data_IF_207048006926
#
_entry.id   IF_207048006926
#
_cell.length_a   1.000
_cell.length_b   1.000
_cell.length_c   1.000
_cell.angle_alpha   90.00
_cell.angle_beta   90.00
_cell.angle_gamma   90.00
#
_symmetry.space_group_name_H-M   'P 1'
#
loop_
_entity.id
_entity.type
_entity.pdbx_description
1 polymer ?
#
# COMPACT_ATOMS: atom_id res chain seq x y z
N UNK A 1 2.44 11.66 51.74
CA UNK A 1 3.23 12.36 50.02
C UNK A 1 4.29 11.13 49.34
N UNK A 2 3.70 10.18 48.65
CA UNK A 2 4.35 9.50 47.48
C UNK A 2 4.80 9.97 46.39
N UNK A 3 6.33 9.98 46.21
CA UNK A 3 6.51 10.60 45.00
C UNK A 3 6.56 9.70 43.92
N UNK A 4 5.94 9.94 42.70
CA UNK A 4 5.74 9.50 41.51
C UNK A 4 7.53 9.68 40.80
N UNK A 5 8.10 8.62 40.37
CA UNK A 5 8.62 8.57 39.53
C UNK A 5 8.43 8.20 38.14
N UNK A 6 9.17 9.14 37.29
CA UNK A 6 8.72 8.97 35.84
C UNK A 6 9.24 8.23 35.18
N UNK A 7 8.49 7.24 34.31
CA UNK A 7 8.65 6.09 33.61
C UNK A 7 9.12 6.58 32.49
N UNK A 8 10.73 6.17 32.23
CA UNK A 8 11.31 6.35 31.08
C UNK A 8 11.42 5.51 30.01
N UNK A 9 10.71 5.79 29.04
CA UNK A 9 10.48 5.22 28.08
C UNK A 9 11.00 6.24 26.79
N UNK A 10 12.01 6.16 26.41
CA UNK A 10 12.60 7.04 25.55
C UNK A 10 12.90 5.86 24.33
N UNK A 11 12.57 5.41 23.89
CA UNK A 11 12.78 4.47 22.47
C UNK A 11 14.14 5.29 21.59
N UNK A 12 15.12 4.87 21.47
CA UNK A 12 16.34 5.79 20.85
C UNK A 12 16.29 5.23 18.88
N UNK A 13 16.00 6.01 18.30
CA UNK A 13 16.51 6.10 16.87
C UNK A 13 17.67 6.16 16.88
N UNK A 14 19.12 5.20 16.58
CA UNK A 14 19.80 4.80 16.16
C UNK A 14 20.08 4.82 14.75
N UNK A 15 20.50 5.42 14.13
CA UNK A 15 20.95 5.44 12.53
C UNK A 15 21.99 4.93 12.56
N UNK A 16 22.70 4.05 12.22
CA UNK A 16 23.92 3.50 12.06
C UNK A 16 24.03 3.55 10.47
N UNK A 17 24.95 4.55 10.04
CA UNK A 17 24.97 4.60 8.87
C UNK A 17 26.58 3.77 8.60
N UNK A 18 26.50 2.37 8.00
CA UNK A 18 27.68 1.39 8.08
C UNK A 18 27.81 1.71 6.35
N UNK A 19 29.10 2.41 5.91
CA UNK A 19 30.12 1.81 4.52
C UNK A 19 30.94 0.70 4.71
N UNK A 20 30.20 0.25 3.76
CA UNK A 20 30.63 -1.39 3.49
C UNK A 20 31.46 -1.64 2.13
N UNK A 21 32.50 -1.21 1.20
CA UNK A 21 33.10 -1.27 0.44
C UNK A 21 33.55 -2.65 0.62
N UNK A 22 33.54 -3.96 0.19
CA UNK A 22 34.30 -4.93 -0.65
C UNK A 22 33.28 -5.88 -1.08
N UNK A 23 33.64 -6.25 -2.61
CA UNK A 23 35.03 -6.46 -3.36
C UNK A 23 34.33 -6.68 -4.93
N UNK A 24 35.01 -6.45 -5.62
CA UNK A 24 35.35 -7.24 -7.06
C UNK A 24 35.51 -8.66 -6.61
N UNK A 25 34.44 -9.82 -7.50
CA UNK A 25 35.24 -11.15 -8.29
C UNK A 25 33.74 -11.59 -9.35
N UNK A 26 34.84 -11.26 -10.47
CA UNK A 26 33.91 -11.69 -11.27
C UNK A 26 34.18 -12.96 -11.45
N UNK A 27 32.72 -13.59 -11.64
CA UNK A 27 33.21 -15.39 -12.81
C UNK A 27 32.22 -14.98 -13.85
N UNK A 28 33.22 -14.86 -15.36
CA UNK A 28 33.16 -15.31 -16.16
C UNK A 28 32.43 -16.65 -16.44
N UNK A 29 30.87 -16.62 -16.66
CA UNK A 29 30.54 -18.19 -17.44
C UNK A 29 30.36 -17.47 -18.73
N UNK A 30 30.67 -18.92 -20.02
CA UNK A 30 30.72 -18.21 -21.43
C UNK A 30 28.92 -18.53 -21.48
N UNK A 31 28.90 -17.65 -21.90
CA UNK A 31 27.40 -18.00 -22.81
C UNK A 31 27.77 -18.84 -23.80
N UNK A 32 26.59 -20.57 -23.22
CA UNK A 32 26.00 -21.65 -24.31
C UNK A 32 25.09 -20.95 -25.11
N UNK A 33 25.66 -20.66 -26.45
CA UNK A 33 24.35 -20.23 -27.34
C UNK A 33 23.29 -21.76 -27.24
N UNK A 34 22.04 -21.50 -27.22
CA UNK A 34 21.19 -22.57 -27.59
C UNK A 34 21.27 -22.86 -28.86
N UNK A 35 21.18 -23.69 -29.82
CA UNK A 35 21.14 -23.90 -30.98
C UNK A 35 19.59 -23.83 -31.33
N UNK A 36 19.60 -22.91 -32.67
CA UNK A 36 18.65 -22.46 -33.44
C UNK A 36 17.92 -23.75 -34.02
N UNK A 37 17.22 -24.31 -33.49
CA UNK A 37 15.93 -25.18 -34.06
C UNK A 37 15.40 -24.38 -34.91
N UNK A 38 15.56 -24.75 -36.20
CA UNK A 38 15.23 -24.25 -37.06
C UNK A 38 13.25 -24.96 -37.30
N UNK A 39 12.48 -23.89 -36.98
CA UNK A 39 11.26 -24.39 -37.33
C UNK A 39 10.29 -24.37 -38.48
N UNK A 40 10.63 -25.10 -39.10
CA UNK A 40 9.47 -25.51 -40.71
C UNK A 40 8.25 -24.43 -40.73
N UNK A 41 8.63 -23.61 -41.36
CA UNK A 41 7.15 -23.18 -41.87
C UNK A 41 6.22 -23.86 -42.12
N UNK A 42 4.96 -23.74 -41.57
CA UNK A 42 3.49 -24.46 -41.74
C UNK A 42 2.81 -23.20 -41.86
N UNK A 43 2.43 -22.96 -42.88
CA UNK A 43 1.91 -22.21 -43.27
C UNK A 43 0.40 -22.35 -43.39
N UNK A 44 -0.04 -21.62 -42.25
CA UNK A 44 -1.31 -21.95 -41.43
C UNK A 44 -2.62 -20.68 -42.00
N UNK A 45 -2.68 -20.79 -42.93
CA UNK A 45 -4.31 -20.18 -43.23
C UNK A 45 -4.91 -19.83 -42.77
N UNK A 46 -4.55 -18.28 -42.92
CA UNK A 46 -5.48 -17.16 -41.77
C UNK A 46 -7.46 -17.12 -41.92
N UNK A 47 -7.67 -17.94 -40.92
CA UNK A 47 -9.50 -17.81 -41.20
C UNK A 47 -9.82 -16.43 -39.98
N UNK A 48 -9.88 -15.51 -40.23
CA UNK A 48 -10.05 -14.21 -39.85
C UNK A 48 -11.31 -14.22 -38.75
N UNK A 49 -11.47 -14.61 -38.04
CA UNK A 49 -12.25 -14.46 -36.90
C UNK A 49 -13.23 -13.09 -37.05
N UNK A 50 -14.44 -13.20 -37.54
CA UNK A 50 -15.52 -11.90 -37.29
C UNK A 50 -16.10 -11.86 -35.71
N UNK A 51 -15.05 -10.71 -35.19
CA UNK A 51 -15.03 -10.14 -33.85
C UNK A 51 -15.84 -9.30 -33.75
N UNK A 52 -17.96 -9.58 -33.57
CA UNK A 52 -18.17 -8.89 -33.61
C UNK A 52 -18.09 -8.63 -32.08
N UNK A 53 -18.11 -7.05 -32.11
CA UNK A 53 -17.71 -6.54 -30.62
C UNK A 53 -19.18 -6.72 -30.15
N UNK A 54 -18.66 -7.58 -28.83
CA UNK A 54 -19.56 -7.72 -27.25
C UNK A 54 -19.19 -5.93 -26.60
N UNK A 55 -19.73 -4.93 -27.04
CA UNK A 55 -19.70 -4.22 -26.16
C UNK A 55 -20.41 -4.57 -24.73
N UNK A 56 -19.41 -4.99 -23.79
CA UNK A 56 -20.28 -5.44 -22.40
C UNK A 56 -20.33 -3.98 -22.13
N UNK A 57 -21.91 -4.15 -21.58
CA UNK A 57 -22.58 -2.70 -21.52
C UNK A 57 -21.95 -2.57 -19.84
N UNK A 58 -20.83 -2.18 -19.20
CA UNK A 58 -20.49 -1.64 -18.00
C UNK A 58 -21.78 -0.74 -17.74
N UNK A 59 -22.62 -1.40 -17.03
CA UNK A 59 -23.65 -0.12 -16.88
C UNK A 59 -23.07 0.32 -15.98
N UNK A 60 -23.78 1.34 -15.54
CA UNK A 60 -23.18 2.74 -14.76
C UNK A 60 -22.77 2.13 -13.29
N UNK A 61 -21.64 1.97 -12.37
CA UNK A 61 -21.70 2.02 -11.04
C UNK A 61 -22.14 3.09 -10.37
N UNK A 62 -23.42 3.07 -9.84
CA UNK A 62 -24.18 3.10 -8.55
C UNK A 62 -23.08 4.12 -8.55
N UNK A 63 -23.00 5.44 -8.19
CA UNK A 63 -21.95 5.94 -7.20
C UNK A 63 -22.97 5.69 -5.84
N UNK A 64 -22.03 4.72 -4.95
CA UNK A 64 -22.23 4.51 -3.38
C UNK A 64 -22.43 6.08 -3.16
N UNK A 65 -23.52 6.42 -2.15
CA UNK A 65 -23.17 7.65 -1.33
C UNK A 65 -22.54 7.44 0.07
N UNK A 66 -21.67 8.76 0.70
CA UNK A 66 -20.92 8.29 1.76
C UNK A 66 -21.29 7.65 2.58
N UNK A 67 -20.55 6.69 3.24
CA UNK A 67 -21.11 5.80 4.72
C UNK A 67 -21.36 7.28 5.80
N UNK A 68 -21.82 6.42 6.70
CA UNK A 68 -21.88 7.25 8.10
C UNK A 68 -20.76 7.43 8.50
N UNK A 69 -20.61 8.41 9.20
CA UNK A 69 -19.42 8.62 10.16
C UNK A 69 -19.21 9.40 12.14
N UNK A 70 -20.04 8.28 12.26
CA UNK A 70 -20.56 8.25 13.48
C UNK A 70 -19.42 9.07 14.94
N UNK A 71 -18.26 8.21 14.70
CA UNK A 71 -16.79 8.86 15.43
C UNK A 71 -16.26 9.77 15.47
N UNK A 72 -16.61 10.69 14.39
CA UNK A 72 -15.64 11.71 13.54
C UNK A 72 -15.20 12.83 14.92
N UNK A 73 -15.71 12.89 15.94
CA UNK A 73 -15.75 14.20 17.19
C UNK A 73 -15.19 13.77 18.03
N UNK A 74 -14.93 12.13 18.42
CA UNK A 74 -14.38 11.44 19.53
C UNK A 74 -13.02 10.92 18.60
N UNK A 75 -12.29 10.50 17.48
CA UNK A 75 -11.49 10.56 16.93
C UNK A 75 -10.59 11.75 16.93
N UNK A 76 -11.17 13.03 17.12
CA UNK A 76 -10.70 14.20 17.17
C UNK A 76 -10.09 14.24 18.83
N UNK A 77 -10.98 14.49 19.32
CA UNK A 77 -10.43 14.55 20.85
C UNK A 77 -9.64 13.46 21.05
N UNK A 78 -9.25 12.21 20.92
CA UNK A 78 -8.11 10.85 20.85
C UNK A 78 -6.67 11.94 20.99
N UNK A 79 -7.09 12.42 19.21
CA UNK A 79 -5.90 13.28 18.71
C UNK A 79 -4.76 14.21 19.40
N UNK A 80 -6.32 15.17 20.11
CA UNK A 80 -6.06 16.22 20.89
C UNK A 80 -5.34 16.27 22.00
N UNK A 81 -6.19 14.78 23.19
CA UNK A 81 -5.70 14.56 24.17
C UNK A 81 -4.10 13.93 24.05
N UNK A 82 -3.59 13.47 22.66
CA UNK A 82 -2.11 12.97 22.75
C UNK A 82 -1.34 13.40 22.09
N UNK A 83 -1.91 14.76 21.56
CA UNK A 83 -0.79 15.76 20.98
C UNK A 83 -0.84 17.01 22.59
N UNK A 84 -1.42 16.69 23.72
CA UNK A 84 -0.75 17.12 24.87
C UNK A 84 -0.01 16.25 25.34
N UNK A 85 0.48 15.25 25.20
CA UNK A 85 1.49 14.70 25.41
C UNK A 85 2.80 14.12 24.81
N UNK A 86 2.61 14.17 23.45
CA UNK A 86 3.91 14.21 22.43
C UNK A 86 4.19 15.35 21.67
N UNK A 87 5.27 15.79 21.41
CA UNK A 87 5.34 17.13 21.19
C UNK A 87 5.52 17.65 19.41
N UNK A 88 5.73 16.61 18.48
CA UNK A 88 5.98 16.56 17.30
C UNK A 88 5.04 15.60 16.21
N UNK A 89 4.87 14.33 16.33
CA UNK A 89 3.93 13.72 15.77
C UNK A 89 2.43 13.84 15.83
N UNK A 90 2.21 13.78 16.76
CA UNK A 90 0.46 13.79 16.89
C UNK A 90 -0.21 15.02 16.26
N UNK A 91 0.76 16.11 15.79
CA UNK A 91 0.22 17.46 14.84
C UNK A 91 -0.38 17.23 13.69
N UNK A 92 0.21 16.50 12.85
CA UNK A 92 -0.19 16.14 11.41
C UNK A 92 -1.08 14.91 11.36
N UNK A 93 -1.44 14.24 11.98
CA UNK A 93 -2.33 13.04 12.24
C UNK A 93 -3.64 13.70 12.72
N UNK A 94 -3.30 15.13 13.89
CA UNK A 94 -4.71 15.26 14.25
C UNK A 94 -5.22 16.51 12.65
N UNK A 95 -4.81 17.20 11.93
CA UNK A 95 -4.74 17.82 10.64
C UNK A 95 -5.22 16.51 9.68
N UNK A 96 -4.97 16.01 9.77
CA UNK A 96 -5.11 14.83 9.01
C UNK A 96 -6.54 14.35 8.97
N UNK A 97 -7.31 14.08 10.53
CA UNK A 97 -8.37 13.65 11.16
C UNK A 97 -9.56 14.84 10.97
N UNK A 98 -9.00 15.88 11.49
CA UNK A 98 -10.00 17.25 11.36
C UNK A 98 -10.71 17.15 9.80
N UNK A 99 -9.71 16.81 8.52
CA UNK A 99 -9.49 17.24 7.07
C UNK A 99 -10.20 16.58 6.45
N UNK A 100 -10.17 15.48 7.17
CA UNK A 100 -10.90 13.72 5.91
C UNK A 100 -11.97 13.41 7.14
N UNK A 101 -12.86 12.84 7.49
CA UNK A 101 -14.04 13.02 8.38
C UNK A 101 -13.80 11.39 7.88
N UNK A 102 -13.37 10.51 6.83
CA UNK A 102 -13.51 9.36 6.56
C UNK A 102 -11.95 8.52 7.72
N UNK A 103 -10.67 9.36 7.40
CA UNK A 103 -9.98 8.98 7.89
C UNK A 103 -9.91 8.86 9.39
N UNK A 104 -10.47 9.96 9.63
CA UNK A 104 -10.72 10.15 11.08
C UNK A 104 -11.85 9.25 11.68
N UNK A 105 -12.82 8.58 10.93
CA UNK A 105 -13.37 7.33 11.50
C UNK A 105 -12.42 5.76 11.76
N UNK A 106 -11.38 5.26 10.19
CA UNK A 106 -10.88 4.78 10.90
C UNK A 106 -9.56 5.26 11.95
N UNK A 107 -9.32 6.08 12.31
CA UNK A 107 -8.17 6.63 13.15
C UNK A 107 -8.80 6.07 14.80
N UNK A 108 -10.83 6.31 14.85
CA UNK A 108 -10.92 6.36 16.06
C UNK A 108 -10.90 4.22 15.93
N UNK A 109 -11.41 3.30 14.88
CA UNK A 109 -11.27 2.21 15.07
C UNK A 109 -10.23 1.36 15.67
N UNK A 110 -9.29 2.29 14.76
CA UNK A 110 -7.57 1.69 15.06
C UNK A 110 -6.87 1.77 16.72
N UNK A 111 -7.66 3.33 17.21
CA UNK A 111 -6.72 3.38 18.79
C UNK A 111 -8.19 2.67 19.66
N UNK A 112 -9.04 2.03 19.04
CA UNK A 112 -9.45 1.35 20.53
C UNK A 112 -9.75 -0.19 20.14
N UNK A 113 -9.34 -0.66 21.71
CA UNK A 113 -10.20 -2.07 22.06
C UNK A 113 -11.59 -2.39 21.32
N UNK A 114 -11.80 -2.87 20.24
CA UNK A 114 -13.40 -3.01 20.01
C UNK A 114 -14.25 -4.01 20.66
N UNK A 115 -14.20 -3.84 21.82
CA UNK A 115 -14.96 -4.88 22.99
C UNK A 115 -16.34 -5.57 22.41
N UNK A 116 -16.88 -4.06 22.37
CA UNK A 116 -18.18 -4.05 21.86
C UNK A 116 -18.08 -4.86 20.12
N UNK A 117 -19.51 -6.05 20.09
CA UNK A 117 -19.91 -6.51 18.72
C UNK A 117 -20.38 -5.33 18.07
N UNK A 118 -21.22 -4.75 18.51
CA UNK A 118 -21.39 -3.27 17.38
C UNK A 118 -20.22 -2.44 16.82
N UNK A 119 -19.57 -2.38 17.74
CA UNK A 119 -18.19 -1.20 17.15
C UNK A 119 -17.85 -2.48 16.38
N UNK A 120 -17.82 -3.57 16.11
CA UNK A 120 -16.74 -4.32 15.49
C UNK A 120 -17.45 -4.54 14.16
N UNK A 121 -18.84 -4.62 14.07
CA UNK A 121 -19.46 -4.55 13.16
C UNK A 121 -19.67 -3.16 12.09
N UNK A 122 -19.69 -2.02 12.97
CA UNK A 122 -19.80 -0.93 11.86
C UNK A 122 -17.99 -0.69 11.83
N UNK A 123 -16.94 -1.46 12.25
CA UNK A 123 -15.65 -0.82 11.58
C UNK A 123 -15.48 -1.94 10.31
N UNK A 124 -16.39 -3.02 10.35
CA UNK A 124 -16.43 -4.52 9.31
C UNK A 124 -16.59 -3.45 7.91
N UNK A 125 -18.25 -3.00 8.43
CA UNK A 125 -18.80 -2.38 7.47
C UNK A 125 -17.93 -1.05 6.93
N UNK A 126 -17.09 -0.48 7.43
CA UNK A 126 -16.45 0.83 7.12
C UNK A 126 -15.31 -0.11 6.44
N UNK A 127 -14.51 -1.34 6.43
CA UNK A 127 -13.77 -1.75 5.64
C UNK A 127 -14.34 -2.82 4.84
N UNK A 128 -15.59 -2.99 4.51
CA UNK A 128 -15.96 -3.59 3.13
C UNK A 128 -16.75 -2.10 2.29
N UNK A 129 -16.70 -1.43 2.95
CA UNK A 129 -17.25 -0.23 1.95
C UNK A 129 -16.75 0.55 0.58
N UNK A 130 -17.24 0.09 -0.51
CA UNK A 130 -17.12 0.21 -2.11
C UNK A 130 -16.34 1.77 -1.91
N UNK A 131 -17.10 2.98 -1.63
CA UNK A 131 -17.19 4.26 -1.29
C UNK A 131 -15.73 4.54 -0.79
N UNK A 132 -15.30 4.30 0.23
CA UNK A 132 -13.91 3.94 1.03
C UNK A 132 -13.22 3.33 -0.01
N UNK A 133 -13.34 2.19 -0.40
CA UNK A 133 -12.27 1.52 -1.33
C UNK A 133 -11.90 2.65 -2.45
N UNK A 134 -12.76 3.35 -3.41
CA UNK A 134 -13.12 3.99 -4.50
C UNK A 134 -12.66 5.19 -4.06
N UNK A 135 -12.17 6.36 -2.83
CA UNK A 135 -11.67 6.98 -1.86
C UNK A 135 -10.32 6.93 -1.94
N UNK A 136 -10.13 6.21 -1.33
CA UNK A 136 -8.19 5.45 -1.11
C UNK A 136 -7.65 5.31 -2.01
N UNK A 137 -8.26 4.22 -3.22
CA UNK A 137 -7.67 4.36 -4.73
C UNK A 137 -7.30 5.70 -5.07
N UNK A 138 -8.51 6.49 -5.26
CA UNK A 138 -8.06 8.08 -6.03
C UNK A 138 -6.84 8.49 -5.60
N UNK A 139 -7.24 8.26 -3.96
CA UNK A 139 -6.33 9.57 -3.40
C UNK A 139 -4.72 8.87 -3.65
N UNK A 140 -4.51 7.85 -3.46
CA UNK A 140 -3.05 7.23 -3.55
C UNK A 140 -2.50 6.90 -5.10
N UNK A 141 -3.52 7.23 -6.20
CA UNK A 141 -3.28 7.08 -7.01
C UNK A 141 -3.28 8.43 -7.98
N UNK A 142 -3.57 9.69 -7.42
CA UNK A 142 -3.79 11.06 -8.20
C UNK A 142 -3.49 11.98 -6.87
N UNK A 143 -2.64 11.82 -6.11
CA UNK A 143 -2.22 12.76 -4.65
C UNK A 143 -2.44 14.57 -5.24
N UNK A 144 -2.95 15.23 -4.72
CA UNK A 144 -3.43 16.21 -5.45
C UNK A 144 -1.96 17.31 -5.12
N UNK A 145 -1.08 17.19 -4.62
CA UNK A 145 0.49 17.81 -4.21
C UNK A 145 1.36 17.63 -5.20
N UNK A 146 1.96 18.28 -5.80
CA UNK A 146 3.34 18.27 -7.13
C UNK A 146 4.17 17.89 -6.16
N UNK A 147 4.46 18.40 -5.14
CA UNK A 147 6.04 17.74 -4.21
C UNK A 147 5.48 17.10 -2.63
N UNK A 148 6.52 16.64 -2.02
CA UNK A 148 5.88 15.92 -0.83
C UNK A 148 5.48 16.52 0.62
N UNK A 149 5.00 16.44 0.96
CA UNK A 149 3.99 17.04 2.38
C UNK A 149 4.17 15.94 3.37
N UNK A 150 4.51 16.09 4.59
CA UNK A 150 4.39 15.57 5.81
C UNK A 150 3.24 15.00 6.08
N UNK A 151 2.11 16.26 5.83
CA UNK A 151 0.82 15.70 5.91
C UNK A 151 0.17 15.16 4.77
N UNK A 152 0.38 14.69 3.47
CA UNK A 152 0.14 14.33 2.70
C UNK A 152 0.85 13.02 2.85
N UNK A 153 1.89 12.68 3.18
CA UNK A 153 2.44 11.27 3.86
C UNK A 153 1.86 10.82 4.49
N UNK A 154 1.11 11.45 5.83
CA UNK A 154 0.89 10.87 7.10
C UNK A 154 -1.22 10.67 6.23
N UNK A 155 -1.42 10.82 5.38
CA UNK A 155 -2.66 10.68 4.83
C UNK A 155 -2.24 9.30 3.96
N UNK A 156 -1.66 9.63 3.05
CA UNK A 156 -1.16 7.97 2.53
C UNK A 156 -0.89 6.80 3.20
N UNK A 157 -0.33 7.08 4.36
CA UNK A 157 0.29 6.08 5.48
C UNK A 157 -1.39 5.74 5.79
N UNK A 158 -2.03 6.58 6.19
CA UNK A 158 -3.31 6.21 7.13
C UNK A 158 -4.18 5.41 6.21
N UNK A 159 -4.12 5.66 4.91
CA UNK A 159 -4.72 5.02 3.75
C UNK A 159 -4.75 3.69 3.46
N UNK A 160 -3.24 3.85 3.20
CA UNK A 160 -2.45 2.59 3.31
C UNK A 160 -3.26 1.06 4.42
N UNK A 161 -2.86 1.48 5.48
CA UNK A 161 -3.57 1.28 7.00
C UNK A 161 -4.61 0.32 6.84
N UNK A 162 -5.48 1.79 6.16
CA UNK A 162 -7.35 1.03 6.03
C UNK A 162 -6.61 -0.03 4.48
N UNK A 163 -6.02 -0.49 3.72
CA UNK A 163 -5.89 -1.43 3.02
C UNK A 163 -5.26 -2.55 3.87
N UNK A 164 -4.61 -2.47 4.51
CA UNK A 164 -4.05 -3.00 5.14
C UNK A 164 -5.31 -4.34 6.30
N UNK A 165 -5.89 -3.31 6.86
CA UNK A 165 -6.64 -3.71 7.96
C UNK A 165 -8.05 -4.45 7.37
N UNK A 166 -8.40 -4.26 5.75
CA UNK A 166 -9.66 -4.31 4.94
C UNK A 166 -9.34 -6.09 4.50
N UNK A 167 -7.49 -5.50 4.16
CA UNK A 167 -7.17 -7.51 3.53
C UNK A 167 -6.75 -8.40 4.69
N UNK A 168 -6.83 -7.91 5.75
CA UNK A 168 -6.54 -8.66 6.81
C UNK A 168 -7.44 -9.50 7.84
N UNK A 169 -8.72 -8.91 7.83
CA UNK A 169 -10.10 -9.48 7.76
C UNK A 169 -10.04 -10.74 6.82
N UNK A 170 -10.26 -11.61 7.04
CA UNK A 170 -10.04 -12.79 6.32
C UNK A 170 -11.61 -12.89 5.43
N UNK A 171 -13.07 -12.43 6.51
CA UNK A 171 -14.03 -12.46 6.11
C UNK A 171 -14.78 -11.33 5.33
N UNK A 172 -13.82 -10.37 5.34
CA UNK A 172 -14.64 -9.14 4.31
C UNK A 172 -14.83 -9.85 2.94
N UNK A 173 -16.25 -9.09 3.08
CA UNK A 173 -16.55 -9.31 1.27
C UNK A 173 -15.78 -8.76 0.15
N UNK A 174 -15.14 -7.52 0.52
CA UNK A 174 -14.56 -7.08 -0.37
C UNK A 174 -13.21 -7.60 -0.61
N UNK A 175 -12.76 -8.57 0.13
CA UNK A 175 -11.71 -8.72 0.11
C UNK A 175 -10.77 -9.04 -1.16
N UNK A 176 -11.61 -9.66 -2.30
CA UNK A 176 -10.88 -10.48 -3.58
C UNK A 176 -10.58 -8.32 -4.64
N UNK A 177 -11.53 -8.00 -4.04
CA UNK A 177 -11.35 -6.30 -4.74
C UNK A 177 -10.44 -5.85 -4.21
N UNK A 178 -10.47 -5.83 -2.95
CA UNK A 178 -9.34 -4.90 -2.61
C UNK A 178 -7.94 -5.63 -2.74
N UNK A 179 -7.55 -6.47 -3.06
CA UNK A 179 -6.49 -7.15 -3.53
C UNK A 179 -5.99 -6.93 -4.83
N UNK A 180 -7.40 -7.03 -5.52
CA UNK A 180 -6.98 -6.82 -7.18
C UNK A 180 -7.00 -5.18 -7.13
N UNK A 181 -7.17 -3.99 -6.17
CA UNK A 181 -7.08 -2.61 -6.24
C UNK A 181 -5.98 -2.47 -5.80
N UNK A 182 -5.05 -3.33 -5.13
CA UNK A 182 -3.73 -3.11 -5.13
C UNK A 182 -3.09 -3.37 -5.90
N UNK A 183 -3.20 -4.57 -6.31
CA UNK A 183 -2.23 -5.11 -7.65
C UNK A 183 -2.80 -3.58 -8.27
N UNK A 184 -3.80 -3.46 -8.74
CA UNK A 184 -3.82 -2.07 -9.90
C UNK A 184 -3.25 -0.87 -9.67
N UNK A 185 -2.99 -0.60 -8.25
CA UNK A 185 -1.91 0.68 -8.04
C UNK A 185 -0.94 0.60 -8.22
N UNK A 186 -0.73 -0.61 -7.52
CA UNK A 186 1.29 -0.99 -7.96
C UNK A 186 1.35 -0.71 -9.33
N UNK A 187 0.71 -1.34 -9.86
CA UNK A 187 0.87 -1.51 -11.57
C UNK A 187 0.96 0.11 -12.48
N UNK A 188 0.21 0.99 -11.55
CA UNK A 188 -0.20 2.24 -12.63
C UNK A 188 0.84 3.33 -12.75
N UNK A 189 0.69 3.81 -13.47
CA UNK A 189 1.83 5.11 -14.24
C UNK A 189 1.20 6.16 -13.82
N UNK A 190 1.44 6.54 -12.30
CA UNK A 190 1.06 7.61 -12.00
C UNK A 190 2.17 8.51 -11.71
N UNK A 191 3.18 8.71 -12.72
CA UNK A 191 3.79 10.13 -12.46
C UNK A 191 4.08 10.49 -13.45
N UNK A 192 2.90 11.73 -13.72
CA UNK A 192 3.00 12.78 -14.82
C UNK A 192 4.05 13.75 -14.40
N UNK A 193 4.03 14.12 -15.69
CA UNK A 193 5.42 14.97 -16.55
C UNK A 193 5.53 16.30 -15.78
N UNK A 194 6.59 16.47 -14.81
CA UNK A 194 6.56 17.44 -13.86
C UNK A 194 5.91 17.44 -12.65
N UNK A 195 6.10 16.24 -11.81
CA UNK A 195 5.94 16.34 -10.68
C UNK A 195 7.81 15.93 -9.88
N UNK A 196 7.49 16.65 -8.52
CA UNK A 196 8.73 16.36 -7.71
C UNK A 196 9.44 15.03 -7.51
N UNK A 197 10.70 15.42 -7.60
CA UNK A 197 11.91 13.87 -7.56
C UNK A 197 11.28 13.47 -5.86
N UNK A 198 10.92 14.27 -4.73
CA UNK A 198 10.61 14.27 -3.25
C UNK A 198 9.17 13.31 -3.63
N UNK A 199 8.24 14.04 -4.27
CA UNK A 199 6.84 13.45 -4.77
C UNK A 199 7.26 12.16 -5.42
N UNK A 200 7.62 11.26 -6.57
CA UNK A 200 8.27 10.47 -7.17
C UNK A 200 8.84 9.27 -6.36
N UNK A 201 9.65 10.11 -5.16
CA UNK A 201 10.28 8.94 -4.37
C UNK A 201 8.78 8.17 -3.01
N UNK A 202 7.95 9.30 -3.20
CA UNK A 202 7.03 8.82 -1.85
C UNK A 202 5.99 7.95 -2.35
N UNK A 203 5.74 8.47 -3.81
CA UNK A 203 4.78 7.55 -4.50
C UNK A 203 5.19 5.95 -4.36
N UNK A 204 6.35 6.10 -4.92
CA UNK A 204 7.78 5.04 -4.92
C UNK A 204 7.52 3.76 -3.42
N UNK A 205 7.60 4.87 -2.69
CA UNK A 205 7.28 4.38 -1.14
C UNK A 205 5.93 3.78 -1.39
N UNK A 206 4.75 4.27 -1.57
CA UNK A 206 3.28 3.77 -0.86
C UNK A 206 3.17 2.69 -2.00
N UNK A 207 4.25 2.45 -3.49
CA UNK A 207 3.76 1.29 -3.79
C UNK A 207 4.80 -0.19 -3.19
N UNK A 208 6.05 0.52 -2.63
CA UNK A 208 6.68 -0.32 -1.81
C UNK A 208 5.78 -1.28 -0.76
N UNK A 209 5.34 -0.13 -0.20
CA UNK A 209 4.07 -0.66 1.06
C UNK A 209 2.76 -1.49 0.97
N UNK A 210 1.99 -1.03 -0.46
CA UNK A 210 1.40 -2.18 -1.10
C UNK A 210 1.98 -3.55 -1.79
N UNK A 211 2.91 -3.61 -2.31
CA UNK A 211 3.67 -4.19 -2.92
C UNK A 211 3.67 -5.26 -0.93
N UNK A 212 4.24 -5.08 -0.59
CA UNK A 212 4.31 -5.60 0.84
C UNK A 212 3.15 -6.31 1.65
N UNK A 213 2.27 -5.31 1.46
CA UNK A 213 0.48 -6.21 1.70
C UNK A 213 0.19 -6.91 1.00
N UNK A 214 0.57 -6.70 -0.53
CA UNK A 214 0.02 -7.68 -1.49
C UNK A 214 0.87 -9.10 -1.35
N UNK A 215 2.39 -9.23 -1.38
CA UNK A 215 3.12 -10.02 -0.53
C UNK A 215 2.77 -11.19 0.80
N UNK A 216 2.05 -10.40 1.54
CA UNK A 216 1.75 -10.66 2.65
C UNK A 216 0.86 -11.56 2.42
N UNK A 217 -0.36 -11.42 2.34
CA UNK A 217 -1.81 -11.51 1.99
C UNK A 217 -2.12 -12.65 0.44
N UNK A 218 -1.17 -12.22 -0.25
CA UNK A 218 -1.36 -12.59 -1.86
C UNK A 218 0.09 -13.21 -2.86
N UNK A 219 0.79 -13.70 -2.34
CA UNK A 219 2.39 -14.40 -2.78
C UNK A 219 2.32 -14.45 -3.94
N UNK A 220 1.31 -15.03 -4.54
CA UNK A 220 1.14 -15.80 -5.71
C UNK A 220 1.02 -14.47 -6.28
N UNK A 221 0.19 -13.53 -6.40
CA UNK A 221 -0.03 -12.42 -7.18
C UNK A 221 1.11 -11.16 -6.71
N UNK A 222 1.55 -11.44 -5.88
CA UNK A 222 2.76 -10.14 -5.95
C UNK A 222 4.11 -10.82 -6.94
N UNK A 223 4.19 -12.31 -6.53
CA UNK A 223 4.93 -12.96 -7.94
C UNK A 223 4.90 -12.65 -9.49
N UNK A 224 3.56 -12.55 -9.92
CA UNK A 224 2.66 -11.86 -11.19
C UNK A 224 2.96 -10.61 -11.45
N UNK A 225 3.45 -10.03 -10.72
CA UNK A 225 3.34 -8.68 -10.71
C UNK A 225 4.23 -8.31 -11.73
N UNK A 226 5.83 -8.83 -11.57
CA UNK A 226 7.16 -8.59 -12.74
C UNK A 226 6.76 -8.75 -14.08
N UNK A 227 5.94 -9.88 -14.63
CA UNK A 227 5.09 -10.16 -15.47
C UNK A 227 4.37 -9.12 -16.20
N UNK A 228 3.40 -8.71 -15.76
CA UNK A 228 2.31 -7.89 -15.43
C UNK A 228 2.86 -6.39 -15.91
N UNK A 229 3.89 -6.35 -15.05
CA UNK A 229 4.73 -4.51 -15.49
C UNK A 229 5.47 -4.83 -16.44
N UNK A 230 5.63 -5.95 -17.91
CA UNK A 230 6.92 -5.68 -18.21
C UNK A 230 6.19 -4.98 -19.33
N UNK A 231 6.90 -4.14 -20.01
CA UNK A 231 7.08 -2.56 -20.66
C UNK A 231 6.51 -1.88 -20.48
N UNK A 232 6.14 -1.59 -19.19
CA UNK A 232 5.63 -0.07 -18.34
C UNK A 232 6.31 0.52 -17.70
N UNK A 233 6.33 1.66 -17.69
CA UNK A 233 7.77 2.65 -16.72
C UNK A 233 7.76 2.61 -15.35
N UNK A 234 6.74 1.69 -14.97
CA UNK A 234 7.04 0.86 -13.41
C UNK A 234 7.73 -0.55 -13.52
N UNK A 235 8.08 -0.87 -14.47
CA UNK A 235 8.46 -2.51 -14.50
C UNK A 235 9.93 -2.70 -13.72
N UNK A 236 10.86 -1.43 -14.14
CA UNK A 236 12.02 -1.71 -12.87
C UNK A 236 11.47 -1.48 -11.52
N UNK A 237 10.77 -0.82 -11.22
CA UNK A 237 10.40 -0.58 -9.65
C UNK A 237 9.68 -1.89 -9.20
N UNK A 238 8.91 -2.63 -10.02
CA UNK A 238 8.02 -3.80 -9.67
C UNK A 238 9.19 -5.04 -9.26
N UNK A 239 10.55 -5.07 -10.67
CA UNK A 239 11.57 -6.08 -10.52
C UNK A 239 12.21 -5.17 -8.85
N UNK A 240 12.46 -4.37 -8.73
CA UNK A 240 13.58 -4.32 -7.56
C UNK A 240 12.49 -4.46 -6.32
N UNK A 241 11.30 -4.28 -6.21
CA UNK A 241 10.17 -4.45 -5.38
C UNK A 241 10.15 -5.92 -5.06
N UNK A 242 9.90 -7.05 -6.35
CA UNK A 242 10.17 -8.14 -5.79
C UNK A 242 10.99 -9.05 -5.16
N UNK A 243 12.63 -8.60 -4.97
CA UNK A 243 13.44 -9.08 -4.81
C UNK A 243 13.64 -7.91 -3.43
N UNK A 244 13.40 -7.04 -3.27
CA UNK A 244 14.06 -6.39 -1.87
C UNK A 244 12.95 -6.71 -0.68
N UNK A 245 11.41 -6.74 -1.12
CA UNK A 245 10.54 -7.41 0.13
C UNK A 245 10.43 -8.68 0.65
N UNK A 246 10.68 -9.80 0.10
CA UNK A 246 11.19 -10.75 0.34
C UNK A 246 12.02 -11.20 1.05
N UNK A 247 13.54 -10.34 0.96
CA UNK A 247 14.91 -10.29 1.02
C UNK A 247 14.74 -9.60 2.46
N UNK A 248 14.01 -8.50 2.70
CA UNK A 248 13.73 -7.69 4.36
C UNK A 248 12.66 -8.34 4.89
N UNK A 249 11.64 -9.07 4.69
CA UNK A 249 10.96 -10.17 5.71
C UNK A 249 11.73 -11.32 6.36
N UNK A 250 12.41 -12.16 5.44
CA UNK A 250 13.56 -13.02 6.22
C UNK A 250 14.70 -12.46 6.70
N UNK A 251 15.23 -11.13 6.67
CA UNK A 251 15.74 -10.61 7.70
C UNK A 251 15.08 -10.51 8.99
N UNK A 252 14.04 -10.08 8.60
CA UNK A 252 12.85 -9.57 9.90
C UNK A 252 13.04 -10.71 10.63
N UNK A 253 12.49 -12.09 9.95
CA UNK A 253 12.51 -13.25 10.88
C UNK A 253 13.56 -13.86 11.46
N UNK A 254 14.49 -13.69 10.75
CA UNK A 254 15.63 -14.13 11.06
C UNK A 254 16.33 -13.67 12.28
N UNK A 255 15.71 -12.24 12.52
CA UNK A 255 16.25 -11.21 13.93
C UNK A 255 15.55 -11.85 15.12
N UNK A 256 13.31 -11.73 14.58
CA UNK A 256 13.25 -12.06 15.55
C UNK A 256 13.31 -13.28 16.43
N UNK A 257 14.47 -14.24 15.76
CA UNK A 257 14.55 -16.14 16.38
C UNK A 257 15.61 -15.54 17.05
N UNK A 258 16.42 -14.57 17.12
CA UNK A 258 17.96 -14.08 17.51
C UNK A 258 17.91 -12.70 18.76
N UNK A 259 17.57 -13.85 19.84
CA UNK A 259 17.50 -12.98 21.08
C UNK A 259 19.20 -11.97 21.64
#
# INVERSE_FOLDING_TARGET
MQKKEPNRWVGRLVVLVGVGTLGLMAALRPWQTPALVSVEAVEQEVQKPREKDARVDVGPRKSASPPRLPHVKQAIEIVEERAEEDEEAPKFVEKVVREDPALAEIYYFRQHVLLDPIEREQYHELLADEWMLDKVRKDLLHPPEIHETVQGNTKRLMEIDFLRDAVAWAENPSREEVLSTIEAMILADNYPDGMGMDMRISISGNKMELYSLLYEFAPERAAGLVDKARGTKVAQLVEYLSTAIPARKQRELANAITP
#
